data_IF_424337225398
#
_entry.id   IF_424337225398
#
_cell.length_a   1.000
_cell.length_b   1.000
_cell.length_c   1.000
_cell.angle_alpha   90.00
_cell.angle_beta   90.00
_cell.angle_gamma   90.00
#
_symmetry.space_group_name_H-M   'P 1'
#
loop_
_entity.id
_entity.type
_entity.pdbx_description
1 polymer ?
#
# COMPACT_ATOMS: atom_id res chain seq x y z
N UNK A 1 -4.90 33.21 -17.73
CA UNK A 1 -4.02 32.03 -17.05
C UNK A 1 -3.22 32.13 -15.82
N UNK A 2 -3.76 31.18 -15.16
CA UNK A 2 -2.87 31.25 -13.91
C UNK A 2 -1.27 30.25 -13.27
N UNK A 3 -0.48 30.67 -13.60
CA UNK A 3 0.67 30.41 -13.60
C UNK A 3 1.07 29.65 -12.59
N UNK A 4 0.81 30.39 -11.29
CA UNK A 4 1.24 29.80 -10.12
C UNK A 4 0.06 28.06 -9.75
N UNK A 5 -0.62 27.89 -10.14
CA UNK A 5 -1.53 26.58 -10.86
C UNK A 5 -1.02 25.45 -11.58
N UNK A 6 -0.37 26.53 -12.57
CA UNK A 6 0.32 25.49 -13.39
C UNK A 6 1.53 24.97 -12.84
N UNK A 7 2.53 25.97 -12.25
CA UNK A 7 3.46 25.63 -11.22
C UNK A 7 3.27 24.46 -10.01
N UNK A 8 2.53 24.84 -9.54
CA UNK A 8 2.18 23.51 -8.28
C UNK A 8 1.66 22.23 -8.81
N UNK A 9 0.84 22.39 -9.57
CA UNK A 9 0.45 20.95 -10.55
C UNK A 9 1.89 20.32 -11.04
N UNK A 10 2.97 20.98 -11.63
CA UNK A 10 3.95 20.92 -12.04
C UNK A 10 4.96 20.07 -11.32
N UNK A 11 4.95 21.17 -9.55
CA UNK A 11 5.82 20.41 -8.70
C UNK A 11 5.33 19.14 -8.19
N UNK A 12 4.01 18.71 -8.38
CA UNK A 12 3.22 17.76 -7.76
C UNK A 12 3.58 16.43 -8.54
N UNK A 13 3.50 16.22 -9.96
CA UNK A 13 3.54 15.74 -10.73
C UNK A 13 5.43 14.84 -10.72
N UNK A 14 6.34 16.33 -10.47
CA UNK A 14 7.81 15.44 -10.24
C UNK A 14 7.68 14.83 -8.64
N UNK A 15 7.12 15.29 -7.88
CA UNK A 15 7.27 14.96 -6.76
C UNK A 15 6.92 13.25 -6.46
N UNK A 16 5.70 12.53 -7.00
CA UNK A 16 5.03 11.89 -7.82
C UNK A 16 5.72 10.88 -8.65
N UNK A 17 6.56 11.12 -9.30
CA UNK A 17 7.46 10.70 -10.29
C UNK A 17 8.63 9.91 -9.51
N UNK A 18 8.90 10.81 -8.47
CA UNK A 18 10.19 10.82 -7.93
C UNK A 18 10.04 9.49 -6.66
N UNK A 19 8.65 9.45 -6.70
CA UNK A 19 8.54 8.08 -5.54
C UNK A 19 8.20 6.96 -5.87
N UNK A 20 7.58 7.30 -7.21
CA UNK A 20 7.60 5.88 -8.18
C UNK A 20 9.25 5.44 -8.36
N UNK A 21 10.11 6.41 -9.03
CA UNK A 21 11.24 6.14 -9.26
C UNK A 21 11.90 5.17 -8.16
N UNK A 22 12.13 6.00 -6.59
CA UNK A 22 12.68 5.27 -5.59
C UNK A 22 12.14 3.81 -5.43
N UNK A 23 11.03 3.71 -5.51
CA UNK A 23 10.45 2.38 -5.64
C UNK A 23 10.41 1.33 -6.37
N UNK A 24 11.00 1.54 -7.50
CA UNK A 24 10.81 0.65 -8.95
C UNK A 24 11.76 -0.51 -8.62
N UNK A 25 12.96 -0.28 -7.58
CA UNK A 25 12.92 -1.92 -7.57
C UNK A 25 12.58 -3.12 -7.20
N UNK A 26 11.17 -2.16 -6.07
CA UNK A 26 10.57 -3.83 -5.53
C UNK A 26 9.44 -4.17 -6.54
N UNK A 27 9.54 -5.33 -6.66
CA UNK A 27 8.51 -6.18 -7.18
C UNK A 27 7.16 -7.02 -6.56
N UNK A 28 6.24 -7.63 -6.87
CA UNK A 28 5.51 -8.81 -6.48
C UNK A 28 5.61 -9.88 -7.10
N UNK A 29 6.74 -10.34 -7.61
CA UNK A 29 7.39 -11.29 -8.11
C UNK A 29 7.58 -11.91 -6.27
N UNK A 30 7.37 -12.97 -6.64
CA UNK A 30 7.18 -14.67 -5.68
C UNK A 30 6.15 -13.76 -4.10
N UNK A 31 5.53 -12.88 -3.91
CA UNK A 31 4.40 -12.62 -3.29
C UNK A 31 3.44 -13.42 -3.25
N UNK A 32 3.65 -14.37 -2.04
CA UNK A 32 2.90 -15.90 -1.98
C UNK A 32 2.02 -15.15 -0.79
N UNK A 33 0.60 -15.58 -0.49
CA UNK A 33 -0.53 -15.91 0.60
C UNK A 33 -0.40 -16.99 1.18
N UNK A 34 -0.67 -17.07 2.32
CA UNK A 34 -0.67 -18.48 2.95
C UNK A 34 -2.29 -19.32 2.52
N UNK A 35 -1.75 -20.74 2.18
CA UNK A 35 -3.08 -21.95 1.81
C UNK A 35 -3.95 -21.80 2.88
N UNK A 36 -4.11 -21.16 3.83
CA UNK A 36 -4.87 -21.27 5.37
C UNK A 36 -6.31 -20.53 5.05
N UNK A 37 -6.14 -20.13 3.53
CA UNK A 37 -7.67 -19.69 3.16
C UNK A 37 -8.02 -17.93 3.81
N UNK A 38 -6.87 -17.22 4.18
CA UNK A 38 -7.17 -15.87 4.84
C UNK A 38 -7.00 -14.53 3.76
N UNK A 39 -6.42 -15.58 2.97
CA UNK A 39 -6.61 -14.64 1.16
C UNK A 39 -6.84 -15.33 0.42
N UNK A 40 -8.11 -14.29 -0.12
CA UNK A 40 -8.89 -15.26 -1.37
C UNK A 40 -8.22 -14.89 -2.88
N UNK A 41 -7.90 -15.95 -3.34
CA UNK A 41 -7.36 -15.84 -4.95
C UNK A 41 -7.89 -15.30 -5.69
N UNK A 42 -9.17 -14.64 -5.74
CA UNK A 42 -10.47 -13.54 -6.29
C UNK A 42 -9.66 -12.34 -5.93
N UNK A 43 -8.96 -11.96 -4.78
CA UNK A 43 -8.79 -10.80 -4.21
C UNK A 43 -7.10 -10.86 -4.71
N UNK A 44 -6.26 -11.57 -4.48
CA UNK A 44 -5.15 -11.54 -4.96
C UNK A 44 -5.09 -11.06 -7.00
N UNK A 45 -6.26 -11.64 -7.63
CA UNK A 45 -6.53 -11.62 -8.62
C UNK A 45 -6.55 -9.91 -9.18
N UNK A 46 -7.58 -9.58 -7.82
CA UNK A 46 -7.74 -8.25 -8.15
C UNK A 46 -7.03 -7.56 -8.11
N UNK A 47 -5.95 -7.60 -7.34
CA UNK A 47 -4.90 -6.68 -6.47
C UNK A 47 -3.39 -6.32 -8.01
N UNK A 48 -3.85 -7.87 -8.76
CA UNK A 48 -2.64 -7.87 -9.96
C UNK A 48 -3.54 -7.87 -11.60
N UNK A 49 -4.82 -7.26 -11.36
CA UNK A 49 -5.64 -7.05 -12.54
C UNK A 49 -4.99 -5.72 -13.64
N UNK A 50 -4.36 -4.66 -12.85
CA UNK A 50 -3.94 -3.78 -13.57
C UNK A 50 -2.47 -3.72 -13.14
N UNK A 51 -1.66 -2.61 -14.26
CA UNK A 51 -0.32 -1.98 -13.61
C UNK A 51 -0.67 -0.99 -12.46
N UNK A 52 0.15 -0.98 -11.50
CA UNK A 52 0.33 -0.58 -10.87
C UNK A 52 0.08 1.03 -10.21
N UNK A 53 0.13 1.92 -11.91
CA UNK A 53 -0.10 3.31 -11.43
C UNK A 53 -1.50 3.18 -12.15
N UNK A 54 -2.23 1.92 -12.08
CA UNK A 54 -3.80 2.71 -12.58
C UNK A 54 -4.77 2.01 -11.56
N UNK A 55 -4.18 1.17 -10.31
CA UNK A 55 -4.72 0.82 -9.19
C UNK A 55 -5.37 1.84 -8.76
N UNK A 56 -6.81 1.61 -8.22
CA UNK A 56 -7.05 2.49 -7.61
C UNK A 56 -7.82 2.39 -5.69
N UNK A 57 -8.53 2.86 -5.12
CA UNK A 57 -8.67 2.82 -3.78
C UNK A 57 -9.59 1.26 -3.82
N UNK A 58 -10.79 0.84 -4.49
CA UNK A 58 -11.45 -0.41 -4.37
C UNK A 58 -10.60 -1.37 -4.98
N UNK A 59 -9.12 -0.92 -5.32
CA UNK A 59 -8.11 -2.48 -5.50
C UNK A 59 -7.65 -2.85 -4.29
N UNK A 60 -7.36 -1.59 -3.35
CA UNK A 60 -6.52 -1.40 -2.48
C UNK A 60 -7.56 -1.82 -1.42
N UNK A 61 -8.73 -2.53 -1.74
CA UNK A 61 -10.05 -2.52 -0.70
C UNK A 61 -9.55 -4.02 -0.14
N UNK A 62 -8.96 -4.77 -0.81
CA UNK A 62 -8.17 -6.18 -0.61
C UNK A 62 -7.01 -6.22 0.18
N UNK A 63 -6.69 -5.30 0.22
CA UNK A 63 -4.79 -5.19 0.40
C UNK A 63 -4.70 -4.14 1.73
N UNK A 64 -6.04 -4.36 2.66
CA UNK A 64 -6.08 -2.95 4.09
C UNK A 64 -6.08 -3.99 4.87
N UNK A 65 -6.21 -3.66 6.25
CA UNK A 65 -6.47 -3.86 7.73
C UNK A 65 -5.71 -5.14 7.76
N UNK A 66 -5.75 -6.38 7.95
CA UNK A 66 -5.26 -7.19 8.25
C UNK A 66 -4.00 -7.74 7.16
N UNK A 67 -4.89 -8.09 6.00
CA UNK A 67 -4.07 -8.09 4.65
C UNK A 67 -2.36 -7.26 4.67
N UNK A 68 -2.74 -6.04 4.87
CA UNK A 68 -1.42 -5.15 4.86
C UNK A 68 -0.09 -5.60 5.46
N UNK A 69 -0.71 -6.37 6.50
CA UNK A 69 0.30 -7.06 7.34
C UNK A 69 0.93 -8.23 7.42
N UNK A 70 -0.41 -8.91 6.58
CA UNK A 70 -0.02 -10.54 6.57
C UNK A 70 0.52 -11.03 5.35
N UNK A 71 -0.11 -10.45 4.26
CA UNK A 71 0.33 -10.53 2.78
C UNK A 71 1.30 -9.94 2.03
N UNK A 72 2.01 -11.05 1.91
CA UNK A 72 3.72 -10.58 1.14
C UNK A 72 4.33 -10.00 2.35
N UNK A 73 5.85 -10.07 1.88
CA UNK A 73 6.47 -9.65 2.98
C UNK A 73 6.43 -7.74 2.56
N UNK A 74 7.74 -7.27 3.28
CA UNK A 74 8.04 -5.73 3.43
C UNK A 74 8.34 -5.33 1.91
N UNK A 75 8.86 -5.75 1.58
CA UNK A 75 9.37 -5.53 -0.22
C UNK A 75 8.67 -5.60 -0.99
N UNK A 76 7.36 -6.52 -0.85
CA UNK A 76 5.73 -6.29 -1.42
C UNK A 76 5.16 -5.41 -0.88
N UNK A 77 4.91 -4.90 0.33
CA UNK A 77 4.65 -3.71 0.39
C UNK A 77 5.08 -2.53 -0.10
N UNK A 78 6.86 -2.49 -0.14
CA UNK A 78 7.13 -0.96 -0.44
C UNK A 78 7.08 -0.88 -2.59
N UNK A 79 6.62 -2.11 -3.23
CA UNK A 79 6.50 -1.97 -4.60
C UNK A 79 5.11 -1.54 -4.83
N UNK A 80 3.67 -1.81 -3.81
CA UNK A 80 2.56 -0.62 -3.61
C UNK A 80 2.36 0.75 -2.62
N UNK A 81 3.58 1.25 -2.26
CA UNK A 81 3.60 2.31 -1.59
C UNK A 81 4.00 3.49 -2.20
N UNK A 82 4.24 3.52 -3.68
CA UNK A 82 4.66 4.80 -4.64
C UNK A 82 2.91 5.18 -5.01
N UNK A 83 2.25 3.98 -5.30
CA UNK A 83 0.98 4.83 -5.53
C UNK A 83 -0.30 4.55 -4.18
N UNK A 84 -0.44 3.88 -3.25
CA UNK A 84 -0.49 3.79 -1.84
C UNK A 84 -0.79 5.29 -1.45
N UNK A 85 0.23 5.77 -1.77
CA UNK A 85 0.83 7.48 -1.06
C UNK A 85 0.16 8.57 -1.94
N UNK A 86 0.03 7.91 -3.59
CA UNK A 86 -0.55 8.73 -4.82
C UNK A 86 -2.13 9.09 -4.43
N UNK A 87 -3.05 7.67 -4.39
CA UNK A 87 -4.05 7.46 -4.30
C UNK A 87 -4.88 8.29 -2.83
N UNK A 88 -4.03 8.10 -1.89
CA UNK A 88 -4.10 8.77 -0.85
C UNK A 88 -4.25 10.59 -0.60
N UNK A 89 -3.34 10.59 -1.32
CA UNK A 89 -3.04 12.15 -1.70
C UNK A 89 -4.47 12.62 -2.72
N UNK A 90 -4.09 11.75 -4.28
CA UNK A 90 -5.44 11.85 -4.68
C UNK A 90 -6.98 12.14 -3.86
N UNK A 91 -6.92 11.37 -2.74
CA UNK A 91 -8.23 11.28 -1.88
C UNK A 91 -8.41 12.56 -0.90
N UNK A 92 -7.28 13.12 -1.07
CA UNK A 92 -7.44 14.30 0.18
C UNK A 92 -7.34 13.45 1.51
N UNK A 93 -6.19 12.89 1.70
CA UNK A 93 -6.17 11.85 2.83
C UNK A 93 -7.33 11.02 3.14
N UNK A 94 -8.18 10.54 2.56
CA UNK A 94 -9.40 10.01 2.70
C UNK A 94 -9.32 8.82 2.48
N UNK A 95 -8.16 8.26 2.10
CA UNK A 95 -8.00 6.44 0.97
C UNK A 95 -8.06 5.55 2.27
N UNK A 96 -8.42 4.49 1.80
CA UNK A 96 -8.66 3.55 2.35
C UNK A 96 -7.83 2.59 3.44
N UNK A 97 -6.42 3.05 2.75
CA UNK A 97 -4.74 3.20 3.87
C UNK A 97 -4.70 4.64 4.12
N UNK A 98 -4.94 4.43 5.47
CA UNK A 98 -4.23 5.91 5.76
C UNK A 98 -2.55 6.14 6.19
N UNK A 99 -2.68 7.25 6.61
CA UNK A 99 -1.40 7.73 7.08
C UNK A 99 -0.92 6.52 8.21
N UNK A 100 -1.61 6.04 8.88
CA UNK A 100 -1.41 5.45 10.32
C UNK A 100 -0.57 4.25 10.18
N UNK A 101 -1.69 3.39 9.13
CA UNK A 101 -1.57 2.09 8.72
C UNK A 101 0.08 2.45 7.73
N UNK A 102 -0.01 3.00 6.90
CA UNK A 102 1.37 3.61 5.96
C UNK A 102 2.59 3.55 7.30
N UNK A 103 2.51 4.47 8.08
CA UNK A 103 3.75 4.64 9.03
C UNK A 103 3.65 3.34 9.86
N UNK A 104 2.63 2.58 10.64
CA UNK A 104 2.79 1.46 11.28
C UNK A 104 3.22 0.29 10.38
N UNK A 105 3.03 -0.05 9.09
CA UNK A 105 3.65 -0.92 8.89
C UNK A 105 5.64 -0.74 8.37
N UNK A 106 5.52 0.46 7.68
CA UNK A 106 7.01 0.98 7.58
C UNK A 106 7.93 0.69 9.35
N UNK A 107 7.25 1.45 10.19
CA UNK A 107 7.96 1.26 11.58
C UNK A 107 8.22 -0.61 12.11
N UNK A 108 7.15 -1.25 11.82
CA UNK A 108 6.83 -2.20 12.01
C UNK A 108 8.48 -3.34 11.11
N UNK A 109 8.65 -2.79 10.16
CA UNK A 109 9.59 -3.75 8.93
C UNK A 109 11.14 -3.01 9.96
N UNK A 110 11.67 -1.80 10.11
CA UNK A 110 12.74 -1.27 10.91
C UNK A 110 12.29 -1.43 12.56
N UNK A 111 12.06 -2.47 12.94
CA UNK A 111 12.17 -3.03 14.24
C UNK A 111 11.87 -1.99 15.33
N UNK A 112 11.13 -0.73 14.77
CA UNK A 112 10.39 0.20 15.57
C UNK A 112 9.51 -0.32 16.30
N UNK A 113 8.76 -0.48 17.64
CA UNK A 113 7.42 -0.79 18.36
C UNK A 113 6.94 -0.47 17.62
N UNK A 114 5.28 -0.86 17.15
CA UNK A 114 4.50 -0.22 16.68
C UNK A 114 3.83 -0.04 17.99
N UNK A 115 2.73 0.98 17.58
CA UNK A 115 1.47 1.17 18.56
C UNK A 115 1.42 0.09 19.19
N UNK A 116 0.76 -0.32 20.24
CA UNK A 116 0.14 -1.57 20.66
C UNK A 116 -1.44 -1.85 19.76
N UNK A 117 -1.24 -2.29 18.67
CA UNK A 117 -2.52 -2.36 17.56
C UNK A 117 -2.62 -3.91 18.70
N UNK A 118 -3.76 -4.25 19.30
CA UNK A 118 -4.92 -5.02 19.70
C UNK A 118 -4.50 -5.68 18.42
N UNK A 119 -3.81 -6.61 17.61
CA UNK A 119 -4.14 -7.44 16.73
C UNK A 119 -4.98 -8.32 17.67
N UNK A 120 -6.19 -8.64 16.85
CA UNK A 120 -6.83 -9.23 17.32
C UNK A 120 -6.01 -11.05 16.95
N UNK A 121 -5.24 -11.07 17.56
CA UNK A 121 -4.52 -12.69 17.53
C UNK A 121 -6.02 -13.90 17.74
N UNK A 122 -6.44 -13.73 16.15
CA UNK A 122 -7.07 -15.27 15.93
C UNK A 122 -6.21 -15.84 16.67
N UNK A 123 -6.52 -16.21 18.04
CA UNK A 123 -6.09 -17.86 18.48
C UNK A 123 -6.63 -18.94 17.42
N UNK A 124 -5.90 -19.10 16.44
CA UNK A 124 -6.03 -20.78 15.93
C UNK A 124 -5.36 -21.69 17.17
N UNK A 125 -6.32 -22.12 18.16
CA UNK A 125 -6.26 -23.57 18.79
C UNK A 125 -6.23 -24.40 17.93
N UNK A 126 -5.03 -25.39 17.83
CA UNK A 126 -5.21 -26.39 17.40
C UNK A 126 -6.22 -27.60 17.09
#
# INVERSE_FOLDING_TARGET
MDWGKLLCVMEKHVVIDNLYLTFNRYTTSDMHYCDCGCVDPADAKKLASKKLRELEEDDFSVYHGSALYTWGEIEHYKHFLPRILEVHNILSGRGVIGLYEITTKLAYANGIPGPKMKLMRLRISF
#
